data_IF_628460817181
#
_entry.id   IF_628460817181
#
_cell.length_a   1.000
_cell.length_b   1.000
_cell.length_c   1.000
_cell.angle_alpha   90.00
_cell.angle_beta   90.00
_cell.angle_gamma   90.00
#
_symmetry.space_group_name_H-M   'P 1'
#
loop_
_entity.id
_entity.type
_entity.pdbx_description
1 polymer ?
#
# COMPACT_ATOMS: atom_id res chain seq x y z
N UNK A 1 44.81 -17.56 16.89
CA UNK A 1 43.27 -18.57 17.34
C UNK A 1 42.44 -18.56 15.72
N UNK A 2 42.64 -19.38 14.91
CA UNK A 2 41.54 -19.66 13.61
C UNK A 2 40.23 -19.49 14.10
N UNK A 3 39.61 -18.46 14.17
CA UNK A 3 38.12 -18.79 13.91
C UNK A 3 37.64 -18.77 12.57
N UNK A 4 37.31 -20.36 12.68
CA UNK A 4 36.85 -20.70 11.15
C UNK A 4 35.63 -20.54 11.11
N UNK A 5 34.98 -19.79 10.23
CA UNK A 5 33.92 -19.23 10.14
C UNK A 5 32.98 -20.46 9.41
N UNK A 6 32.78 -21.54 10.66
CA UNK A 6 31.89 -22.32 10.24
C UNK A 6 29.90 -21.83 10.70
N UNK A 7 29.28 -21.50 9.91
CA UNK A 7 27.81 -22.24 9.60
C UNK A 7 27.22 -22.57 10.70
N UNK A 8 26.39 -21.85 11.91
CA UNK A 8 25.70 -22.60 13.13
C UNK A 8 24.77 -23.00 12.70
N UNK A 9 24.06 -23.02 11.69
CA UNK A 9 23.28 -24.05 11.38
C UNK A 9 22.96 -23.99 9.82
N UNK A 10 22.33 -25.02 8.95
CA UNK A 10 21.44 -24.49 7.95
C UNK A 10 20.72 -25.44 7.41
N UNK A 11 19.84 -25.00 6.29
CA UNK A 11 18.69 -25.48 6.00
C UNK A 11 18.60 -25.49 4.62
N UNK A 12 18.66 -26.58 3.95
CA UNK A 12 18.32 -26.85 2.04
C UNK A 12 16.76 -27.05 2.19
N UNK A 13 16.44 -26.12 1.24
CA UNK A 13 15.34 -26.17 0.33
C UNK A 13 15.48 -25.75 -1.07
N UNK A 14 14.58 -27.07 -1.95
CA UNK A 14 14.58 -26.38 -3.64
C UNK A 14 13.92 -25.02 -4.00
N UNK A 15 14.33 -24.67 -4.90
CA UNK A 15 13.13 -23.60 -5.51
C UNK A 15 12.20 -23.83 -6.25
N UNK A 16 10.99 -23.55 -6.54
CA UNK A 16 9.86 -23.67 -7.77
C UNK A 16 11.22 -23.35 -9.22
N UNK A 17 11.60 -22.78 -9.65
CA UNK A 17 12.43 -22.62 -10.65
C UNK A 17 13.06 -23.62 -10.78
N UNK A 18 13.06 -24.52 -11.84
CA UNK A 18 13.89 -25.52 -12.77
C UNK A 18 14.43 -25.09 -14.25
N UNK A 19 15.56 -25.00 -13.83
CA UNK A 19 16.60 -24.95 -15.05
C UNK A 19 17.14 -25.96 -16.04
N UNK A 20 16.65 -26.40 -17.34
CA UNK A 20 17.74 -27.43 -18.30
C UNK A 20 18.50 -27.39 -17.94
N UNK A 21 19.80 -28.20 -18.15
CA UNK A 21 21.03 -28.29 -18.30
C UNK A 21 21.52 -29.19 -19.13
N UNK A 22 22.45 -29.26 -20.13
CA UNK A 22 23.01 -29.30 -21.08
C UNK A 22 24.34 -30.26 -20.98
N UNK A 23 24.48 -31.79 -20.91
CA UNK A 23 25.82 -32.09 -21.31
C UNK A 23 25.73 -32.40 -22.25
N UNK A 24 26.97 -32.85 -23.04
CA UNK A 24 27.99 -33.63 -23.92
C UNK A 24 27.55 -34.85 -24.08
N UNK A 25 26.78 -34.75 -25.44
CA UNK A 25 26.40 -36.50 -25.72
C UNK A 25 24.76 -36.43 -25.51
N UNK A 26 23.91 -35.74 -25.19
CA UNK A 26 22.92 -35.38 -24.47
C UNK A 26 22.01 -35.12 -26.23
N UNK A 27 20.92 -35.63 -26.08
CA UNK A 27 19.77 -35.62 -27.17
C UNK A 27 18.93 -33.94 -27.04
N UNK A 28 19.00 -33.22 -27.79
CA UNK A 28 18.03 -32.29 -26.92
C UNK A 28 16.45 -32.55 -27.37
N UNK A 29 15.98 -32.61 -26.44
CA UNK A 29 14.07 -32.49 -26.24
C UNK A 29 13.61 -31.73 -26.58
N UNK A 30 12.24 -31.51 -26.83
CA UNK A 30 11.42 -30.61 -26.78
C UNK A 30 10.80 -29.67 -25.77
N UNK A 31 10.87 -30.51 -24.63
CA UNK A 31 10.76 -30.11 -23.22
C UNK A 31 11.92 -29.34 -22.86
N UNK A 32 13.21 -29.82 -22.90
CA UNK A 32 14.58 -28.62 -22.38
C UNK A 32 14.81 -27.55 -22.76
N UNK A 33 13.81 -27.20 -24.30
CA UNK A 33 13.60 -26.29 -24.77
C UNK A 33 12.42 -25.06 -24.51
N UNK A 34 11.56 -25.78 -24.02
CA UNK A 34 10.04 -25.14 -23.52
C UNK A 34 10.77 -25.13 -22.48
N UNK A 35 11.44 -25.58 -21.17
CA UNK A 35 11.57 -25.16 -20.01
C UNK A 35 12.59 -24.30 -19.89
N UNK A 36 13.64 -23.68 -20.75
CA UNK A 36 14.55 -22.35 -21.08
C UNK A 36 13.61 -21.17 -21.22
N UNK A 37 12.37 -21.59 -21.96
CA UNK A 37 11.62 -20.58 -22.10
C UNK A 37 10.66 -20.19 -20.86
N UNK A 38 10.45 -21.23 -20.49
CA UNK A 38 9.81 -21.10 -19.08
C UNK A 38 10.28 -20.41 -18.01
N UNK A 39 11.24 -21.23 -17.12
CA UNK A 39 12.12 -20.55 -16.69
C UNK A 39 12.72 -19.16 -16.50
N UNK A 40 13.28 -18.53 -18.01
CA UNK A 40 13.12 -17.29 -17.98
C UNK A 40 12.40 -16.56 -17.49
N UNK A 41 10.98 -16.90 -18.61
CA UNK A 41 9.95 -16.22 -17.92
C UNK A 41 9.31 -15.92 -16.40
N UNK A 42 9.09 -17.71 -16.05
CA UNK A 42 9.01 -17.08 -14.52
C UNK A 42 9.75 -16.56 -13.37
N UNK A 43 11.32 -16.24 -13.27
CA UNK A 43 12.23 -15.57 -12.94
C UNK A 43 12.10 -14.35 -13.59
N UNK A 44 11.62 -13.79 -14.79
CA UNK A 44 11.60 -12.11 -14.89
C UNK A 44 10.09 -11.96 -14.27
N UNK A 45 8.98 -12.79 -14.18
CA UNK A 45 7.76 -12.90 -13.28
C UNK A 45 8.10 -12.56 -11.69
N UNK A 46 9.26 -13.08 -11.29
CA UNK A 46 9.20 -13.59 -9.94
C UNK A 46 9.89 -12.30 -10.08
N UNK A 47 11.16 -11.64 -10.47
CA UNK A 47 11.43 -10.61 -10.10
C UNK A 47 10.65 -8.95 -10.08
N UNK A 48 9.45 -9.09 -11.17
CA UNK A 48 8.47 -8.54 -11.55
C UNK A 48 7.70 -8.14 -10.30
N UNK A 49 7.40 -9.30 -9.86
CA UNK A 49 6.18 -9.35 -9.03
C UNK A 49 7.15 -8.89 -7.11
N UNK A 50 8.10 -9.67 -7.51
CA UNK A 50 8.92 -9.39 -6.02
C UNK A 50 8.98 -7.56 -5.86
N UNK A 51 9.82 -6.90 -6.99
CA UNK A 51 9.99 -5.73 -7.09
C UNK A 51 9.28 -4.48 -7.04
N UNK A 52 7.90 -4.82 -8.39
CA UNK A 52 7.27 -3.27 -8.37
C UNK A 52 5.38 -3.90 -7.93
N UNK A 53 4.93 -5.97 -7.63
CA UNK A 53 3.73 -5.81 -7.57
C UNK A 53 3.12 -5.50 -8.99
N UNK A 54 2.17 -5.13 -8.57
CA UNK A 54 1.23 -5.17 -10.10
C UNK A 54 0.66 -3.86 -10.13
N UNK A 55 0.60 -3.23 -11.37
CA UNK A 55 -0.03 -1.80 -11.69
C UNK A 55 0.41 -1.09 -12.78
N UNK A 56 0.24 -0.02 -13.05
CA UNK A 56 0.73 1.01 -14.13
C UNK A 56 2.22 1.71 -13.57
N UNK A 57 2.94 0.85 -14.85
CA UNK A 57 4.48 1.62 -14.58
C UNK A 57 4.67 3.09 -15.69
N UNK A 58 3.83 3.08 -16.65
CA UNK A 58 4.16 4.48 -17.29
C UNK A 58 2.77 4.37 -18.36
N UNK A 59 2.50 6.00 -18.99
CA UNK A 59 1.63 6.52 -19.54
C UNK A 59 -0.05 5.78 -18.69
N UNK A 60 -0.95 4.89 -20.22
CA UNK A 60 -1.96 4.56 -19.80
C UNK A 60 -2.86 5.63 -19.39
N UNK A 61 -3.18 7.02 -19.75
CA UNK A 61 -3.68 7.28 -19.28
C UNK A 61 -5.32 7.63 -20.16
N UNK A 62 -6.42 7.34 -19.49
CA UNK A 62 -7.49 7.25 -20.03
C UNK A 62 -8.34 8.23 -20.08
N UNK A 63 -9.70 8.62 -20.95
CA UNK A 63 -10.05 9.78 -21.38
C UNK A 63 -11.41 9.01 -21.60
N UNK A 64 -12.35 10.12 -21.13
CA UNK A 64 -13.53 9.09 -21.89
C UNK A 64 -14.52 10.78 -22.65
N UNK A 65 -14.59 10.21 -23.94
CA UNK A 65 -15.68 11.38 -24.44
C UNK A 65 -17.22 10.31 -25.32
N UNK A 66 -17.87 10.77 -24.63
CA UNK A 66 -19.89 10.74 -25.12
C UNK A 66 -20.41 11.34 -26.44
N UNK A 67 -20.02 11.33 -27.67
CA UNK A 67 -20.62 12.22 -29.07
C UNK A 67 -21.52 10.82 -29.37
N UNK A 68 -23.22 11.76 -28.85
CA UNK A 68 -24.42 11.63 -29.12
C UNK A 68 -24.50 10.00 -29.11
N UNK A 69 -24.10 8.91 -28.46
CA UNK A 69 -23.71 7.41 -29.12
C UNK A 69 -22.90 6.51 -27.58
N UNK A 70 -21.92 5.76 -28.33
CA UNK A 70 -21.25 4.90 -27.21
C UNK A 70 -20.23 5.41 -26.95
N UNK A 71 -20.28 5.10 -25.90
CA UNK A 71 -18.76 5.85 -24.78
C UNK A 71 -17.73 5.36 -25.63
N UNK A 72 -17.13 6.51 -26.04
CA UNK A 72 -15.42 6.21 -26.23
C UNK A 72 -14.72 6.47 -25.14
N UNK A 73 -14.13 5.49 -25.28
CA UNK A 73 -12.60 5.09 -23.55
C UNK A 73 -11.78 5.28 -24.48
N UNK A 74 -10.63 6.77 -24.67
CA UNK A 74 -9.44 6.37 -25.50
C UNK A 74 -8.17 6.10 -24.20
N UNK A 75 -7.64 5.06 -24.26
CA UNK A 75 -6.24 4.82 -23.74
C UNK A 75 -4.97 4.92 -24.19
N UNK A 76 -4.33 5.54 -23.68
CA UNK A 76 -2.96 5.84 -24.36
C UNK A 76 -1.80 4.86 -24.16
N UNK A 77 -1.18 5.03 -25.14
CA UNK A 77 -0.22 4.19 -24.85
C UNK A 77 0.87 4.50 -23.91
N UNK A 78 1.54 2.58 -23.33
CA UNK A 78 2.16 2.65 -21.98
C UNK A 78 2.28 1.43 -21.54
N UNK A 79 2.68 0.95 -20.43
CA UNK A 79 3.68 0.01 -20.09
C UNK A 79 2.54 0.01 -18.61
N UNK A 80 2.20 -1.40 -18.23
CA UNK A 80 1.61 -2.27 -16.89
C UNK A 80 2.22 -3.42 -16.48
N UNK A 81 1.91 -3.68 -15.52
CA UNK A 81 2.85 -5.26 -14.70
C UNK A 81 1.25 -6.01 -14.58
N UNK A 82 0.70 -6.73 -14.90
CA UNK A 82 -0.03 -7.81 -14.28
C UNK A 82 0.35 -8.40 -13.05
N UNK A 83 -0.88 -9.01 -12.05
CA UNK A 83 -0.64 -9.78 -10.79
C UNK A 83 0.69 -10.71 -11.08
N UNK A 84 0.53 -12.13 -12.21
CA UNK A 84 1.23 -12.39 -12.90
C UNK A 84 2.80 -12.17 -13.18
N UNK A 85 3.26 -10.99 -13.04
CA UNK A 85 4.14 -10.13 -13.13
C UNK A 85 5.04 -10.05 -14.85
N UNK A 86 3.03 -10.40 -15.45
CA UNK A 86 3.44 -10.36 -16.75
C UNK A 86 3.56 -8.80 -17.67
N UNK A 87 4.27 -7.93 -17.99
CA UNK A 87 4.14 -6.92 -18.78
C UNK A 87 3.27 -6.75 -19.46
N UNK A 88 2.35 -5.55 -19.88
CA UNK A 88 1.51 -5.42 -20.45
C UNK A 88 1.60 -4.56 -21.47
N UNK A 89 2.17 -4.36 -22.60
CA UNK A 89 2.71 -3.02 -23.24
C UNK A 89 1.04 -2.91 -24.48
N UNK A 90 1.18 -1.38 -24.56
CA UNK A 90 0.19 -0.71 -25.35
C UNK A 90 1.54 -0.01 -26.40
N UNK A 91 1.49 -0.17 -27.23
CA UNK A 91 2.14 0.39 -28.26
C UNK A 91 2.13 1.75 -29.16
N UNK A 92 0.45 1.77 -29.14
CA UNK A 92 -0.23 2.72 -29.57
C UNK A 92 -1.88 3.38 -28.81
N UNK A 93 -2.04 4.54 -28.90
CA UNK A 93 -3.65 4.94 -28.97
C UNK A 93 -4.78 4.32 -28.94
N UNK A 94 -5.26 3.92 -28.30
CA UNK A 94 -6.41 2.48 -28.44
C UNK A 94 -8.13 3.28 -27.78
N UNK A 95 -8.81 3.35 -28.56
CA UNK A 95 -10.22 3.70 -28.57
C UNK A 95 -10.99 2.43 -28.36
N UNK A 96 -11.74 2.60 -27.28
CA UNK A 96 -12.33 1.03 -27.10
C UNK A 96 -13.96 1.84 -26.91
N UNK A 97 -14.89 0.92 -27.37
CA UNK A 97 -15.85 1.69 -27.01
C UNK A 97 -17.59 0.15 -26.61
N UNK A 98 -18.20 0.87 -25.68
CA UNK A 98 -19.10 0.20 -24.77
C UNK A 98 -20.53 -0.20 -26.34
N UNK A 99 -20.82 -1.08 -26.35
CA UNK A 99 -21.88 -1.87 -26.62
C UNK A 99 -23.04 -1.15 -26.02
N UNK A 100 -23.77 -0.38 -27.54
CA UNK A 100 -25.01 0.38 -26.85
C UNK A 100 -26.27 -0.30 -26.23
N UNK A 101 -26.51 -1.89 -26.40
CA UNK A 101 -26.93 -2.52 -26.64
C UNK A 101 -26.99 -3.03 -24.85
N UNK A 102 -25.68 -3.11 -24.66
CA UNK A 102 -25.48 -3.36 -23.18
C UNK A 102 -25.42 -2.50 -21.93
N UNK A 103 -25.05 -1.12 -22.82
CA UNK A 103 -24.38 0.12 -21.34
C UNK A 103 -25.38 1.43 -22.28
N UNK A 104 -26.19 1.84 -21.56
CA UNK A 104 -26.49 3.27 -21.76
C UNK A 104 -25.88 4.21 -21.02
N UNK A 105 -24.93 5.00 -21.40
CA UNK A 105 -24.29 6.07 -21.10
C UNK A 105 -24.73 7.31 -20.40
N UNK A 106 -26.67 7.32 -20.70
CA UNK A 106 -27.48 8.37 -20.27
C UNK A 106 -27.62 8.10 -18.79
N UNK A 107 -27.80 6.24 -18.59
CA UNK A 107 -28.37 5.85 -17.28
C UNK A 107 -27.23 5.61 -16.44
N UNK A 108 -25.71 4.86 -16.98
CA UNK A 108 -24.96 4.71 -16.03
C UNK A 108 -23.97 5.91 -15.50
N UNK A 109 -24.01 6.26 -14.36
CA UNK A 109 -23.34 6.83 -13.20
C UNK A 109 -21.45 6.82 -13.88
N UNK A 110 -21.35 5.74 -13.35
CA UNK A 110 -19.74 5.40 -13.47
C UNK A 110 -19.54 4.22 -14.85
N UNK A 111 -18.39 3.79 -14.74
CA UNK A 111 -17.30 2.98 -15.33
C UNK A 111 -15.87 2.98 -15.16
N UNK A 112 -15.65 1.35 -15.33
CA UNK A 112 -14.81 0.90 -14.79
C UNK A 112 -13.97 0.45 -16.14
N UNK A 113 -12.68 0.83 -15.94
CA UNK A 113 -11.87 0.59 -17.06
C UNK A 113 -10.10 -0.51 -16.94
N UNK A 114 -10.37 -1.49 -17.30
CA UNK A 114 -9.33 -2.68 -16.69
C UNK A 114 -8.66 -2.82 -18.54
N UNK A 115 -7.16 -3.23 -18.19
CA UNK A 115 -6.54 -3.93 -19.33
C UNK A 115 -6.12 -5.46 -18.89
N UNK A 116 -5.96 -6.63 -19.53
CA UNK A 116 -5.71 -7.38 -19.46
C UNK A 116 -4.94 -8.22 -20.60
N UNK A 117 -3.96 -8.73 -20.09
CA UNK A 117 -3.14 -9.40 -21.06
C UNK A 117 -3.54 -10.62 -21.64
N UNK A 118 -3.14 -10.05 -23.01
CA UNK A 118 -4.16 -11.66 -23.60
C UNK A 118 -2.75 -12.15 -24.63
N UNK A 119 -3.01 -13.34 -24.98
CA UNK A 119 -1.75 -14.33 -25.81
C UNK A 119 -2.81 -14.69 -27.01
N UNK A 120 -2.07 -14.14 -28.34
CA UNK A 120 -2.34 -14.43 -30.02
C UNK A 120 -1.51 -15.66 -30.47
N UNK A 121 -2.11 -16.21 -30.80
CA UNK A 121 -0.88 -17.78 -31.37
C UNK A 121 -0.95 -16.80 -33.10
N UNK A 122 0.45 -17.05 -33.16
CA UNK A 122 0.52 -16.75 -34.73
C UNK A 122 1.68 -17.86 -35.05
N UNK A 123 1.14 -18.01 -36.82
CA UNK A 123 1.68 -18.79 -38.19
C UNK A 123 1.41 -20.03 -36.95
N UNK A 124 0.27 -20.70 -37.10
CA UNK A 124 -0.56 -22.23 -36.43
C UNK A 124 0.14 -23.00 -37.57
N UNK A 125 0.89 -24.46 -37.31
CA UNK A 125 1.26 -25.65 -38.39
C UNK A 125 0.70 -26.85 -38.08
N UNK A 126 0.22 -27.40 -38.71
CA UNK A 126 -0.39 -28.28 -38.68
C UNK A 126 0.50 -29.42 -38.12
N UNK A 127 0.50 -30.25 -37.70
CA UNK A 127 1.22 -31.26 -36.89
C UNK A 127 1.04 -32.57 -37.90
N UNK A 128 1.90 -32.03 -39.40
CA UNK A 128 2.07 -33.13 -40.23
C UNK A 128 2.29 -34.74 -40.18
N UNK A 129 2.12 -35.32 -39.04
CA UNK A 129 2.50 -37.00 -39.10
C UNK A 129 1.31 -38.02 -39.02
N UNK A 130 -0.05 -37.51 -38.47
CA UNK A 130 -1.44 -38.42 -38.63
C UNK A 130 -1.80 -39.13 -39.55
N UNK A 131 -1.76 -40.19 -40.05
CA UNK A 131 -2.61 -40.59 -41.41
C UNK A 131 -3.58 -40.40 -41.46
N UNK A 132 -3.83 -40.46 -42.93
CA UNK A 132 -5.01 -39.91 -43.43
C UNK A 132 -6.62 -39.90 -42.37
N UNK A 133 -6.84 -40.14 -41.65
CA UNK A 133 -8.33 -40.24 -40.94
C UNK A 133 -8.50 -39.34 -39.71
N UNK A 134 -7.42 -38.94 -39.39
CA UNK A 134 -7.66 -38.05 -38.07
C UNK A 134 -7.64 -35.91 -38.61
N UNK A 135 -8.35 -35.68 -37.99
CA UNK A 135 -8.51 -34.15 -38.39
C UNK A 135 -7.16 -33.75 -37.68
N UNK A 136 -6.80 -33.02 -38.41
CA UNK A 136 -4.88 -32.46 -38.10
C UNK A 136 -4.86 -31.26 -37.13
N UNK A 137 -4.33 -31.93 -35.71
CA UNK A 137 -4.12 -30.61 -35.03
C UNK A 137 -3.13 -29.38 -35.55
N UNK A 138 -3.76 -28.50 -35.22
CA UNK A 138 -3.03 -27.30 -35.29
C UNK A 138 -1.86 -26.88 -34.36
N UNK A 139 -0.79 -26.56 -34.08
CA UNK A 139 0.11 -26.35 -32.99
C UNK A 139 0.52 -24.75 -33.48
N UNK A 140 0.61 -24.28 -32.17
CA UNK A 140 1.24 -22.76 -31.76
C UNK A 140 2.68 -22.94 -32.69
N UNK A 141 3.06 -22.33 -33.28
CA UNK A 141 4.90 -21.64 -33.17
C UNK A 141 5.07 -20.60 -32.79
N UNK A 142 4.31 -19.79 -32.86
CA UNK A 142 4.64 -18.62 -32.52
C UNK A 142 3.60 -17.76 -31.40
N UNK A 143 4.02 -17.38 -30.32
CA UNK A 143 2.62 -16.87 -29.39
C UNK A 143 3.23 -15.37 -29.74
N UNK A 144 2.42 -14.16 -29.88
CA UNK A 144 2.41 -12.77 -29.40
C UNK A 144 1.49 -12.29 -28.37
N UNK A 145 2.03 -11.56 -27.53
CA UNK A 145 1.83 -11.12 -26.13
C UNK A 145 0.92 -9.91 -26.97
N UNK A 146 -0.33 -9.81 -26.64
CA UNK A 146 -1.46 -8.79 -26.67
C UNK A 146 -1.93 -8.23 -25.51
N UNK A 147 -3.12 -7.59 -25.68
CA UNK A 147 -3.61 -6.69 -24.26
C UNK A 147 -5.36 -6.54 -24.82
N UNK A 148 -6.25 -6.43 -23.68
CA UNK A 148 -7.63 -6.14 -24.51
C UNK A 148 -7.79 -5.17 -23.33
N UNK A 149 -8.33 -4.11 -23.66
CA UNK A 149 -9.14 -3.34 -22.64
C UNK A 149 -10.60 -3.13 -22.80
N UNK A 150 -11.20 -3.63 -21.26
CA UNK A 150 -12.07 -4.13 -20.88
C UNK A 150 -12.92 -3.09 -20.63
N UNK A 151 -14.28 -3.02 -20.10
CA UNK A 151 -15.10 -1.70 -20.03
C UNK A 151 -16.07 -2.87 -19.02
N UNK A 152 -15.95 -2.28 -17.91
CA UNK A 152 -16.86 -2.73 -16.62
C UNK A 152 -18.20 -2.04 -16.11
N UNK A 153 -19.38 -2.13 -15.75
CA UNK A 153 -20.34 -1.60 -14.73
C UNK A 153 -19.72 -0.98 -13.41
N UNK A 154 -19.11 -2.40 -13.14
CA UNK A 154 -18.80 -2.45 -11.78
C UNK A 154 -17.53 -2.52 -11.44
N UNK A 155 -16.61 -2.33 -10.65
CA UNK A 155 -15.76 -2.94 -10.35
C UNK A 155 -15.26 -4.52 -10.28
N UNK A 156 -14.35 -4.76 -11.43
CA UNK A 156 -14.05 -5.99 -11.45
C UNK A 156 -13.61 -6.92 -10.09
N UNK A 157 -13.88 -7.73 -9.52
CA UNK A 157 -13.50 -8.58 -8.32
C UNK A 157 -11.79 -8.97 -8.60
N UNK A 158 -11.47 -9.08 -9.73
CA UNK A 158 -10.00 -9.83 -9.93
C UNK A 158 -9.22 -9.01 -11.05
N UNK A 159 -8.85 -7.63 -10.77
CA UNK A 159 -8.31 -6.84 -11.06
C UNK A 159 -7.26 -5.82 -9.97
N UNK A 160 -5.89 -5.86 -10.45
CA UNK A 160 -5.15 -4.91 -9.95
C UNK A 160 -5.47 -3.41 -9.38
N UNK A 161 -5.59 -2.95 -8.25
CA UNK A 161 -5.94 -1.30 -8.47
C UNK A 161 -5.92 -1.11 -6.54
N UNK A 162 -5.94 0.00 -6.66
CA UNK A 162 -5.65 0.44 -5.42
C UNK A 162 -7.42 0.16 -4.81
N UNK A 163 -7.83 -0.20 -3.60
CA UNK A 163 -9.27 -0.36 -2.87
C UNK A 163 -9.76 1.15 -2.87
N UNK A 164 -10.75 1.15 -3.34
CA UNK A 164 -11.35 2.76 -3.10
C UNK A 164 -11.40 2.87 -1.63
N UNK A 165 -11.26 4.12 -1.59
CA UNK A 165 -11.28 4.64 0.03
C UNK A 165 -12.98 5.07 -0.35
N UNK A 166 -13.32 3.70 0.54
CA UNK A 166 -14.86 3.89 0.49
C UNK A 166 -15.33 5.13 1.43
N UNK A 167 -15.83 5.97 0.41
CA UNK A 167 -16.45 7.30 0.90
C UNK A 167 -16.14 7.14 2.34
N UNK A 168 -15.01 7.51 2.86
CA UNK A 168 -14.70 7.88 4.53
C UNK A 168 -14.86 9.58 4.28
N UNK A 169 -15.71 9.45 4.20
CA UNK A 169 -16.30 11.38 4.34
C UNK A 169 -15.95 12.00 5.51
N UNK A 170 -15.06 13.01 5.38
CA UNK A 170 -14.53 14.10 5.78
C UNK A 170 -13.97 13.49 7.17
N UNK A 171 -12.67 13.35 6.43
CA UNK A 171 -11.28 13.31 7.63
C UNK A 171 -10.67 14.53 6.64
N UNK A 172 -10.56 15.76 6.55
CA UNK A 172 -10.27 16.70 6.40
C UNK A 172 -8.59 17.07 7.23
N UNK A 173 -7.79 16.34 7.07
CA UNK A 173 -6.46 16.46 7.32
C UNK A 173 -6.28 16.67 5.97
N UNK A 174 -6.36 18.09 6.06
CA UNK A 174 -5.33 18.91 5.21
C UNK A 174 -3.88 18.20 4.80
N UNK A 175 -3.43 18.24 3.23
CA UNK A 175 -2.09 17.71 2.97
C UNK A 175 -1.40 17.87 4.06
N UNK A 176 -0.44 17.42 5.29
CA UNK A 176 0.04 17.77 6.09
C UNK A 176 1.64 18.66 5.39
N UNK A 177 1.13 19.60 5.63
CA UNK A 177 2.21 20.76 4.98
C UNK A 177 3.76 20.73 5.28
N UNK A 178 3.71 19.99 6.88
CA UNK A 178 4.95 20.19 7.61
C UNK A 178 5.97 18.64 7.51
N UNK A 179 6.05 17.82 6.90
CA UNK A 179 7.02 17.37 7.03
C UNK A 179 7.98 17.14 5.54
N UNK A 180 9.43 17.92 5.37
CA UNK A 180 10.22 17.69 4.80
C UNK A 180 10.99 16.93 3.97
N UNK A 181 9.76 15.84 3.77
CA UNK A 181 9.60 14.40 2.95
C UNK A 181 10.43 14.43 1.56
N UNK A 182 11.90 14.81 1.50
CA UNK A 182 12.31 15.03 0.07
C UNK A 182 11.68 13.91 -0.86
N UNK A 183 11.14 12.76 -0.80
CA UNK A 183 10.64 12.17 -2.00
C UNK A 183 8.98 12.71 -2.23
N UNK A 184 8.92 12.00 -3.26
CA UNK A 184 7.74 12.69 -3.72
C UNK A 184 6.87 10.99 -3.74
N UNK A 185 7.37 10.06 -2.74
CA UNK A 185 7.19 8.65 -2.38
C UNK A 185 5.08 9.15 -2.29
N UNK A 186 4.49 7.76 -2.58
CA UNK A 186 3.54 7.62 -1.96
C UNK A 186 3.35 7.35 -0.28
N UNK A 187 2.31 7.86 0.56
CA UNK A 187 2.34 7.48 1.85
C UNK A 187 2.49 5.84 2.53
N UNK A 188 3.58 5.39 2.90
CA UNK A 188 3.94 3.78 3.53
C UNK A 188 2.33 3.41 3.93
N UNK A 189 1.51 4.42 4.33
CA UNK A 189 0.47 3.90 5.46
C UNK A 189 -1.05 3.91 4.46
N UNK A 190 -0.71 4.03 3.16
CA UNK A 190 -2.06 3.73 2.29
C UNK A 190 -2.23 2.63 2.55
N UNK A 191 -3.14 1.50 2.24
CA UNK A 191 -3.33 0.69 2.40
C UNK A 191 -3.23 -0.36 0.99
N UNK A 192 -3.14 0.35 -0.34
CA UNK A 192 -2.79 0.66 -1.24
C UNK A 192 -1.37 0.01 -1.70
N UNK A 193 -0.70 0.35 -0.64
CA UNK A 193 1.09 0.22 -0.50
C UNK A 193 1.41 -0.71 0.41
N UNK A 194 0.53 -0.34 1.58
CA UNK A 194 1.33 -1.41 2.87
C UNK A 194 2.27 -2.32 2.55
N UNK A 195 1.51 -3.69 2.15
CA UNK A 195 2.03 -4.84 1.70
C UNK A 195 3.52 -4.49 0.55
N UNK A 196 3.55 -3.65 -0.22
CA UNK A 196 4.45 -3.01 -0.85
C UNK A 196 5.97 -2.50 0.24
N UNK A 197 5.38 -1.87 0.54
CA UNK A 197 6.38 -0.86 1.61
C UNK A 197 6.93 -2.14 2.89
N UNK A 198 6.45 -3.25 3.16
CA UNK A 198 6.60 -4.23 4.03
C UNK A 198 7.38 -5.05 3.38
N UNK A 199 7.29 -5.00 2.32
CA UNK A 199 8.05 -6.13 1.29
C UNK A 199 7.34 -7.30 1.30
N UNK A 200 6.35 -8.12 1.42
CA UNK A 200 5.37 -8.56 1.26
C UNK A 200 5.10 -9.05 -0.48
N UNK A 201 5.70 -9.79 -0.89
CA UNK A 201 5.64 -10.39 -1.79
C UNK A 201 4.34 -11.21 -2.47
N UNK A 202 3.77 -10.35 -3.36
CA UNK A 202 2.06 -11.08 -4.23
C UNK A 202 1.60 -9.95 -3.71
N UNK A 203 0.16 -10.06 -4.41
CA UNK A 203 -1.24 -9.41 -4.91
C UNK A 203 -2.28 -9.71 -3.67
N UNK A 204 -2.45 -9.59 -2.69
CA UNK A 204 -3.10 -9.87 -1.84
C UNK A 204 -4.83 -9.30 -2.22
N UNK A 205 -5.43 -9.83 -3.30
CA UNK A 205 -6.57 -9.26 -4.11
C UNK A 205 -7.67 -10.19 -3.53
N UNK A 206 -7.70 -9.63 -1.93
CA UNK A 206 -8.80 -10.43 -1.13
C UNK A 206 -8.21 -11.69 -0.78
N UNK A 207 -9.78 -12.18 -0.50
CA UNK A 207 -9.26 -14.01 -0.28
C UNK A 207 -9.15 -15.02 -1.05
N UNK A 208 -8.69 -14.38 -2.26
CA UNK A 208 -8.08 -15.11 -3.73
C UNK A 208 -6.79 -15.34 -3.40
N UNK A 209 -6.51 -16.89 -2.89
CA UNK A 209 -4.91 -17.42 -2.39
C UNK A 209 -5.09 -18.36 -3.97
N UNK A 210 -5.33 -17.77 -5.46
CA UNK A 210 -4.91 -18.61 -6.27
C UNK A 210 -6.10 -18.11 -7.56
N UNK A 211 -6.43 -17.12 -7.36
CA UNK A 211 -6.64 -15.81 -8.72
C UNK A 211 -5.30 -15.54 -9.85
N UNK A 212 -6.21 -16.10 -10.89
CA UNK A 212 -5.20 -15.80 -12.06
C UNK A 212 -5.85 -14.31 -12.21
N UNK A 213 -5.29 -13.65 -11.31
CA UNK A 213 -6.01 -11.80 -11.92
C UNK A 213 -5.33 -11.08 -13.01
N UNK A 214 -5.09 -11.46 -14.24
CA UNK A 214 -4.38 -10.82 -15.49
C UNK A 214 -4.65 -9.52 -15.46
N UNK A 215 -6.19 -9.05 -14.96
CA UNK A 215 -6.28 -7.73 -15.54
C UNK A 215 -5.85 -6.54 -14.29
N UNK A 216 -5.46 -4.91 -15.08
CA UNK A 216 -5.14 -4.40 -14.27
C UNK A 216 -5.90 -3.02 -14.27
N UNK A 217 -5.98 -2.14 -13.55
CA UNK A 217 -7.25 -1.40 -13.28
C UNK A 217 -6.90 -0.20 -13.55
N UNK A 218 -6.79 0.60 -14.62
CA UNK A 218 -6.28 2.19 -15.43
C UNK A 218 -7.02 3.19 -14.88
N UNK A 219 -8.61 2.68 -15.31
CA UNK A 219 -9.49 3.93 -14.54
C UNK A 219 -10.42 4.25 -13.82
N UNK A 220 -11.39 4.65 -12.93
CA UNK A 220 -12.97 5.03 -13.39
C UNK A 220 -13.29 6.24 -14.13
N UNK A 221 -14.50 6.05 -14.92
CA UNK A 221 -14.91 7.00 -15.63
C UNK A 221 -16.05 7.51 -14.94
N UNK A 222 -16.13 8.36 -14.34
CA UNK A 222 -17.67 8.80 -13.58
C UNK A 222 -18.38 10.51 -14.43
N UNK A 223 -19.56 9.92 -14.84
CA UNK A 223 -20.32 11.22 -15.50
C UNK A 223 -20.20 12.73 -14.59
N UNK A 224 -20.33 13.68 -15.18
CA UNK A 224 -19.90 15.28 -14.47
C UNK A 224 -21.10 16.06 -15.16
N UNK A 225 -21.57 17.38 -14.40
CA UNK A 225 -22.68 18.08 -15.09
C UNK A 225 -21.83 18.74 -15.76
N UNK A 226 -20.67 18.69 -16.62
CA UNK A 226 -20.18 19.71 -17.44
C UNK A 226 -20.76 18.95 -18.84
N UNK A 227 -21.20 19.53 -19.56
CA UNK A 227 -21.42 19.63 -21.03
C UNK A 227 -20.18 19.14 -22.08
N UNK A 228 -18.86 19.65 -21.71
CA UNK A 228 -18.15 20.09 -22.59
C UNK A 228 -17.25 18.78 -22.34
N UNK A 229 -17.46 18.04 -20.90
CA UNK A 229 -16.50 17.21 -20.76
C UNK A 229 -17.44 16.20 -19.92
N UNK A 230 -18.51 15.63 -20.13
CA UNK A 230 -19.17 14.74 -19.66
C UNK A 230 -18.75 13.59 -18.82
N UNK A 231 -17.56 12.88 -18.89
CA UNK A 231 -17.22 11.88 -18.69
C UNK A 231 -15.77 12.43 -18.12
N UNK A 232 -15.43 12.50 -16.77
CA UNK A 232 -13.94 12.88 -16.02
C UNK A 232 -13.40 11.04 -15.44
N UNK A 233 -12.05 11.24 -16.36
CA UNK A 233 -11.52 9.95 -15.42
C UNK A 233 -10.91 10.63 -13.86
N UNK A 234 -11.08 9.48 -13.08
CA UNK A 234 -10.44 8.74 -11.78
C UNK A 234 -9.35 8.00 -12.12
N UNK A 235 -7.99 8.40 -11.87
CA UNK A 235 -6.80 7.72 -11.64
C UNK A 235 -6.54 7.29 -10.47
N UNK A 236 -6.96 7.18 -9.58
CA UNK A 236 -6.75 7.13 -8.05
C UNK A 236 -7.16 6.05 -8.06
N UNK A 237 -8.02 5.38 -8.45
CA UNK A 237 -8.04 3.63 -8.49
C UNK A 237 -7.30 2.73 -8.59
N UNK A 238 -6.35 3.33 -9.90
CA UNK A 238 -5.08 2.75 -10.10
C UNK A 238 -4.10 2.56 -9.56
N UNK A 239 -3.44 1.28 -8.85
CA UNK A 239 -1.68 0.78 -8.48
C UNK A 239 -0.61 2.10 -9.55
N UNK A 240 -0.30 2.82 -9.01
CA UNK A 240 0.79 3.35 -9.46
C UNK A 240 2.23 3.10 -9.42
N UNK A 241 3.02 2.25 -9.88
CA UNK A 241 4.40 1.34 -9.52
C UNK A 241 5.60 2.20 -10.26
N UNK A 242 6.52 2.32 -9.40
CA UNK A 242 7.74 2.91 -9.75
C UNK A 242 8.94 2.41 -8.89
N UNK A 243 9.52 1.69 -9.37
CA UNK A 243 11.17 1.40 -8.25
C UNK A 243 11.51 3.21 -7.95
N UNK A 244 11.15 2.60 -6.30
CA UNK A 244 11.87 3.67 -5.40
C UNK A 244 13.16 2.67 -5.25
N UNK A 245 14.39 3.10 -4.79
CA UNK A 245 14.92 2.78 -4.10
C UNK A 245 14.22 3.34 -2.53
N UNK A 246 13.75 2.32 -1.95
CA UNK A 246 13.32 2.06 -0.76
C UNK A 246 14.85 1.38 0.74
N UNK A 247 14.19 2.70 1.84
CA UNK A 247 15.31 1.87 2.86
C UNK A 247 14.49 0.46 3.12
N UNK A 248 15.40 -0.43 3.57
CA UNK A 248 15.36 -1.79 4.08
C UNK A 248 14.12 -1.89 5.30
N UNK A 249 12.95 -1.99 5.79
CA UNK A 249 12.26 -1.73 6.39
C UNK A 249 12.64 -2.89 7.81
N UNK A 250 13.55 -3.92 7.62
CA UNK A 250 13.76 -4.73 8.71
C UNK A 250 14.88 -3.63 9.41
N UNK A 251 15.82 -2.95 8.84
CA UNK A 251 16.37 -2.36 9.82
C UNK A 251 15.89 -1.37 10.30
N UNK A 252 14.83 -0.57 10.10
CA UNK A 252 13.81 0.43 11.34
C UNK A 252 13.74 -0.76 12.42
N UNK A 253 12.98 -1.76 12.15
CA UNK A 253 12.43 -2.66 12.72
C UNK A 253 13.54 -3.50 13.94
N UNK A 254 14.77 -3.63 13.60
CA UNK A 254 16.21 -3.59 14.25
C UNK A 254 16.49 -2.64 15.12
N UNK A 255 16.61 -1.47 14.67
CA UNK A 255 16.24 -0.42 15.75
C UNK A 255 15.35 0.03 16.98
N UNK A 256 13.89 -0.48 16.53
CA UNK A 256 12.53 -0.20 17.87
C UNK A 256 13.38 -1.15 18.79
N UNK A 257 13.77 -2.24 19.24
CA UNK A 257 14.23 -3.29 20.25
C UNK A 257 15.31 -1.80 21.06
N UNK A 258 16.24 -1.39 20.50
CA UNK A 258 17.00 -1.03 21.40
C UNK A 258 16.73 0.61 21.61
N UNK A 259 15.53 1.32 20.79
CA UNK A 259 15.08 2.48 21.60
C UNK A 259 14.73 2.43 22.97
N UNK A 260 13.61 0.75 22.86
CA UNK A 260 12.53 0.80 24.06
C UNK A 260 13.83 0.25 25.29
N UNK A 261 14.97 -0.22 24.74
CA UNK A 261 15.67 0.04 26.29
C UNK A 261 16.60 0.76 26.78
N UNK A 262 16.86 1.77 25.79
CA UNK A 262 17.37 2.97 25.92
C UNK A 262 16.52 4.12 26.61
N UNK A 263 15.18 3.92 26.22
CA UNK A 263 13.80 4.61 27.24
C UNK A 263 13.62 3.93 28.32
N UNK A 264 13.87 2.85 28.39
CA UNK A 264 13.62 2.11 30.06
C UNK A 264 15.04 2.65 30.74
N UNK A 265 16.02 2.74 30.56
CA UNK A 265 17.18 2.80 31.20
C UNK A 265 16.92 4.37 31.65
N UNK A 266 16.31 5.25 31.12
CA UNK A 266 16.04 6.45 31.01
C UNK A 266 15.23 6.85 32.12
N UNK A 267 13.90 6.21 31.68
CA UNK A 267 13.15 6.17 33.06
C UNK A 267 13.97 5.12 34.22
N UNK A 268 14.87 4.57 34.57
CA UNK A 268 14.82 4.01 35.43
C UNK A 268 15.57 4.84 36.34
N UNK A 269 16.85 5.70 35.66
CA UNK A 269 17.48 7.05 36.37
C UNK A 269 16.51 7.68 36.53
N UNK A 270 15.01 8.31 36.31
CA UNK A 270 14.50 9.37 36.19
C UNK A 270 13.94 9.10 37.90
N UNK A 271 13.13 7.89 37.75
CA UNK A 271 12.77 7.22 39.13
C UNK A 271 13.17 7.88 40.33
N UNK A 272 14.34 8.09 40.99
CA UNK A 272 15.33 8.53 41.87
C UNK A 272 15.17 9.45 42.41
N UNK A 273 14.93 10.46 41.07
CA UNK A 273 14.88 11.75 41.25
C UNK A 273 13.75 12.52 41.61
N UNK A 274 12.86 11.85 40.79
CA UNK A 274 11.33 12.33 41.03
C UNK A 274 11.16 11.75 42.40
N UNK A 275 11.56 10.59 43.07
CA UNK A 275 11.42 9.91 44.64
C UNK A 275 12.13 10.72 45.64
N UNK A 276 13.10 11.50 45.40
CA UNK A 276 13.82 12.58 46.02
C UNK A 276 13.14 13.84 45.97
N UNK A 277 13.03 14.42 44.73
CA UNK A 277 12.05 15.56 45.30
C UNK A 277 10.51 15.11 45.83
N UNK A 278 9.55 14.31 45.68
CA UNK A 278 8.87 14.13 46.33
C UNK A 278 8.75 14.50 47.64
N UNK A 279 10.16 13.89 48.43
CA UNK A 279 10.79 13.49 49.73
C UNK A 279 11.08 15.05 50.00
N UNK A 280 11.41 15.84 49.53
CA UNK A 280 12.17 17.30 49.82
C UNK A 280 10.73 18.19 49.99
N UNK A 281 9.59 18.25 49.08
CA UNK A 281 8.45 18.66 49.07
C UNK A 281 7.66 18.00 50.41
N UNK A 282 7.39 17.18 51.06
CA UNK A 282 7.18 16.57 51.40
C UNK A 282 7.10 17.29 53.05
N UNK A 283 9.17 17.24 53.51
CA UNK A 283 9.61 18.07 54.50
C UNK A 283 9.50 19.44 54.58
N UNK A 284 9.44 20.07 53.16
CA UNK A 284 8.81 21.67 53.08
C UNK A 284 7.30 21.80 53.40
N UNK A 285 6.49 21.28 52.99
CA UNK A 285 5.36 21.03 53.81
C UNK A 285 5.14 20.87 55.21
N UNK A 286 5.78 19.94 55.93
CA UNK A 286 5.74 19.99 57.29
C UNK A 286 6.20 21.31 57.81
N UNK A 287 7.28 21.78 57.30
CA UNK A 287 8.13 22.96 58.23
C UNK A 287 6.89 23.80 58.16
N UNK A 288 6.69 24.18 56.85
CA UNK A 288 5.45 25.66 56.62
C UNK A 288 4.19 25.26 57.58
N UNK A 289 3.56 23.51 58.11
CA UNK A 289 2.56 23.62 59.15
C UNK A 289 3.28 23.74 60.76
N UNK A 290 4.01 23.49 60.94
CA UNK A 290 4.56 23.80 62.00
C UNK A 290 5.27 25.00 62.29
N UNK A 291 5.34 26.40 61.29
CA UNK A 291 5.50 27.48 61.57
C UNK A 291 4.21 27.97 61.80
N UNK A 292 2.82 27.31 60.92
CA UNK A 292 1.38 27.82 60.80
C UNK A 292 1.02 27.73 62.43
N UNK A 293 1.63 26.64 62.58
CA UNK A 293 1.36 26.22 64.12
C UNK A 293 1.45 27.05 65.53
N UNK A 294 2.66 27.45 65.31
CA UNK A 294 3.62 28.26 66.22
C UNK A 294 2.84 29.89 65.95
N UNK A 295 2.79 30.29 65.18
CA UNK A 295 1.80 31.66 64.60
C UNK A 295 0.11 31.66 65.32
N UNK A 296 0.03 30.35 65.12
CA UNK A 296 -1.69 30.28 65.46
C UNK A 296 -2.31 30.25 67.21
N UNK A 297 -0.52 29.98 67.76
CA UNK A 297 -0.48 29.36 69.41
C UNK A 297 0.11 31.07 69.79
N UNK A 298 1.04 31.89 68.70
CA UNK A 298 1.45 33.31 69.10
C UNK A 298 0.22 33.76 69.51
N UNK A 299 -0.76 33.90 68.20
CA UNK A 299 -1.65 34.78 68.24
C UNK A 299 -3.12 35.10 69.17
N UNK A 300 -2.95 33.40 69.66
CA UNK A 300 -3.32 32.86 70.78
C UNK A 300 -3.11 33.60 71.91
N UNK A 301 -2.37 34.18 72.32
CA UNK A 301 -1.30 34.49 73.58
C UNK A 301 -1.92 35.67 73.61
N UNK A 302 -1.89 36.37 72.17
CA UNK A 302 -1.91 38.12 72.31
C UNK A 302 -3.36 38.71 72.32
N UNK A 303 -4.13 37.63 72.35
CA UNK A 303 -5.93 37.88 72.79
C UNK A 303 -6.02 37.70 73.70
N UNK A 304 -5.32 36.65 74.58
CA UNK A 304 -5.53 36.79 76.10
C UNK A 304 -5.14 37.61 76.73
N UNK A 305 -3.92 38.49 76.43
CA UNK A 305 -3.52 39.68 76.88
C UNK A 305 -4.26 41.24 77.15
N UNK A 306 -5.28 41.27 75.69
CA UNK A 306 -5.87 42.56 75.47
C UNK A 306 -7.06 42.74 77.17
N UNK A 307 -6.78 43.76 77.60
CA UNK A 307 -7.85 44.19 78.94
C UNK A 307 -9.18 44.38 78.59
N UNK A 308 -9.91 43.75 79.30
CA UNK A 308 -11.62 43.94 78.75
C UNK A 308 -11.71 45.28 79.36
N UNK A 309 -11.87 46.42 78.62
CA UNK A 309 -12.47 47.72 78.86
C UNK A 309 -13.79 47.52 78.96
N UNK A 310 -14.38 47.51 80.02
CA UNK A 310 -16.12 47.69 80.00
C UNK A 310 -16.24 48.70 79.85
N UNK A 311 -17.52 47.99 78.96
CA UNK A 311 -18.65 48.71 78.30
C UNK A 311 -19.36 49.55 79.41
N UNK A 312 -19.02 50.73 79.75
CA UNK A 312 -20.20 51.32 80.30
C UNK A 312 -21.24 52.57 79.57
N UNK A 313 -22.70 51.65 79.70
CA UNK A 313 -23.70 52.62 78.55
C UNK A 313 -23.92 53.49 79.23
N UNK A 314 -25.44 54.04 78.34
CA UNK A 314 -26.41 55.20 78.88
C UNK A 314 -26.03 56.60 77.73
N UNK A 315 -27.26 56.69 77.41
CA UNK A 315 -28.00 57.90 76.58
C UNK A 315 -28.95 58.52 75.65
N UNK A 316 -30.06 57.51 75.63
CA UNK A 316 -31.17 58.46 74.81
C UNK A 316 -31.02 59.52 75.38
N UNK A 317 -31.66 60.93 74.89
CA UNK A 317 -33.11 60.89 74.33
C UNK A 317 -33.30 61.53 73.03
N UNK A 318 -34.73 61.60 72.65
CA UNK A 318 -35.41 62.21 71.47
C UNK A 318 -35.56 63.12 70.37
#
# INVERSE_FOLDING_TARGET
>A
MNNTNEPVGSAAGLSTLQRARFGPGMLLQHEDLEQLNTYTRELSRLLFQSFFGCGVVCGLQVSGAADCGPLKVTVQKGLALACSGDPVYVPEEKIAQTDQDKFDPNNGTEVWVALCPTKKCCAPRTTTCCSDDDEATSDCTREKDGFEIRIYQERPDCACGCPQAKDTVQSGAAPNQGSENFCKCVDPKDPCYEDHYAGKCGCTCGECSGCDCKCILLARLYKTSDTKTPWKADHSVRRFIRPGLIVDPQIEKDKEPQATNAAGQEQSKALPMIQKRIADIKEAKRLLQEEEKQLKQEQKLQLQQQPVVAATGEGKPK
#
